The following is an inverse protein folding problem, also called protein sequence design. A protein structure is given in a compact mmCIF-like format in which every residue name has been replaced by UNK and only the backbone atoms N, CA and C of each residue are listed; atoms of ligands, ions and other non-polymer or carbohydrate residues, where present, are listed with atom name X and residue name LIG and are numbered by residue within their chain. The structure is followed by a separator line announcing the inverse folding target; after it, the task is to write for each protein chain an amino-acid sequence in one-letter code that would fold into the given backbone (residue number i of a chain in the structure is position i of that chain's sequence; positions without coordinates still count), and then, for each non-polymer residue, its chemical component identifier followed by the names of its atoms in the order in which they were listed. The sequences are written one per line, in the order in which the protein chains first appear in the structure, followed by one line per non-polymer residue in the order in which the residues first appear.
data_IF_111015499393
#
_entry.id   IF_111015499393
#
_cell.length_a   1.000
_cell.length_b   1.000
_cell.length_c   1.000
_cell.angle_alpha   90.00
_cell.angle_beta   90.00
_cell.angle_gamma   90.00
#
_symmetry.space_group_name_H-M   'P 1'
#
loop_
_entity.id
_entity.type
_entity.pdbx_description
1 polymer ?
#
# COMPACT_ATOMS: atom_id res chain seq x y z
N UNK A 1 1.19 27.55 9.94
CA UNK A 1 -0.30 27.73 9.46
C UNK A 1 -1.09 27.05 10.95
N UNK A 2 -1.87 27.80 11.54
CA UNK A 2 -2.64 26.77 12.83
C UNK A 2 -3.05 25.94 11.96
N UNK A 3 -3.57 24.57 13.10
CA UNK A 3 -4.13 23.42 12.45
C UNK A 3 -5.67 23.48 12.50
N UNK A 4 -6.59 23.41 11.92
CA UNK A 4 -7.72 23.22 11.46
C UNK A 4 -8.47 22.31 12.19
N UNK A 5 -9.47 22.41 12.99
CA UNK A 5 -10.12 21.53 13.36
C UNK A 5 -10.35 19.95 11.99
N UNK A 6 -10.29 19.20 12.40
CA UNK A 6 -10.87 17.92 11.67
C UNK A 6 -11.65 16.85 12.41
N UNK A 7 -12.06 15.79 12.08
CA UNK A 7 -12.87 14.82 12.11
C UNK A 7 -12.59 13.19 11.16
N UNK A 8 -12.68 12.24 11.97
CA UNK A 8 -12.71 11.19 11.46
C UNK A 8 -14.03 10.60 11.57
N UNK A 9 -14.81 10.17 10.38
CA UNK A 9 -15.65 9.41 10.76
C UNK A 9 -15.73 7.68 9.98
N UNK A 10 -15.94 6.90 10.79
CA UNK A 10 -15.94 5.60 10.71
C UNK A 10 -17.34 4.79 9.90
N UNK A 11 -17.62 4.34 9.39
CA UNK A 11 -18.58 3.59 8.40
C UNK A 11 -19.91 3.05 9.73
N UNK A 12 -19.31 2.64 10.96
CA UNK A 12 -20.10 2.47 12.04
C UNK A 12 -20.90 3.18 12.35
N UNK A 13 -20.61 4.43 12.32
CA UNK A 13 -20.92 6.09 12.99
C UNK A 13 -20.13 6.35 13.77
N UNK A 14 -18.79 5.50 14.38
CA UNK A 14 -17.64 5.94 15.30
C UNK A 14 -17.78 7.35 15.00
N UNK A 15 -16.99 8.07 16.15
CA UNK A 15 -16.37 9.40 15.37
C UNK A 15 -14.97 10.05 16.36
N UNK A 16 -13.67 10.32 15.41
CA UNK A 16 -12.70 11.13 16.39
C UNK A 16 -12.73 12.29 15.94
N UNK A 17 -12.52 13.30 16.68
CA UNK A 17 -11.96 14.75 16.26
C UNK A 17 -10.39 14.80 16.85
N UNK A 18 -9.79 15.84 15.89
CA UNK A 18 -8.40 16.14 16.29
C UNK A 18 -8.23 17.32 15.24
N UNK A 19 -6.80 17.35 14.63
CA UNK A 19 -6.76 18.26 14.03
C UNK A 19 -6.03 18.21 12.80
N UNK A 20 -6.40 19.44 11.64
CA UNK A 20 -5.80 18.92 10.53
C UNK A 20 -4.10 18.87 10.61
N UNK A 21 -3.92 17.92 9.42
CA UNK A 21 -2.44 17.46 9.02
C UNK A 21 -2.44 17.63 7.44
N UNK A 22 -1.28 17.94 7.06
CA UNK A 22 -1.09 18.12 5.63
C UNK A 22 -2.30 19.30 4.72
N UNK A 23 -2.92 18.75 3.53
CA UNK A 23 -3.45 19.60 2.85
C UNK A 23 -5.19 19.50 3.43
N UNK A 24 -5.70 20.79 3.40
CA UNK A 24 -7.04 20.74 3.85
C UNK A 24 -7.88 20.17 2.96
N UNK A 25 -9.16 19.67 2.95
CA UNK A 25 -9.79 18.85 2.31
C UNK A 25 -10.54 17.58 3.06
N UNK A 26 -11.06 16.82 2.09
CA UNK A 26 -11.59 15.22 2.74
C UNK A 26 -11.31 14.33 1.78
N UNK A 27 -11.05 13.04 2.20
CA UNK A 27 -10.97 11.79 1.69
C UNK A 27 -11.43 10.88 2.07
N UNK A 28 -11.46 9.90 1.46
CA UNK A 28 -12.03 8.28 2.10
C UNK A 28 -11.45 7.59 1.72
N UNK A 29 -12.24 5.74 2.29
CA UNK A 29 -11.55 5.08 1.62
C UNK A 29 -11.52 3.90 3.21
N UNK A 30 -10.76 3.00 3.05
CA UNK A 30 -10.85 1.47 4.00
C UNK A 30 -9.78 1.82 4.78
N UNK A 31 -10.22 1.93 6.10
CA UNK A 31 -9.11 2.31 7.19
C UNK A 31 -8.61 1.07 7.35
N UNK A 32 -7.57 1.46 7.65
CA UNK A 32 -6.30 0.56 7.96
C UNK A 32 -5.00 0.86 8.92
N UNK A 33 -4.37 0.27 9.32
CA UNK A 33 -3.16 0.33 10.45
C UNK A 33 -1.86 -0.15 9.78
N UNK A 34 -0.90 0.55 10.43
CA UNK A 34 0.56 -0.01 10.78
C UNK A 34 1.08 0.28 11.75
N UNK A 35 1.92 -1.18 11.82
CA UNK A 35 2.88 -0.67 13.39
C UNK A 35 4.56 -0.38 13.41
N UNK A 36 4.69 -0.02 12.70
CA UNK A 36 5.88 0.19 11.84
C UNK A 36 6.38 1.61 12.67
N UNK A 37 7.55 1.56 13.53
CA UNK A 37 8.22 2.27 14.17
C UNK A 37 8.99 3.86 13.17
N UNK A 38 9.09 2.91 12.45
CA UNK A 38 9.90 3.98 11.72
C UNK A 38 9.58 4.18 10.10
N UNK A 39 10.22 4.77 9.05
CA UNK A 39 9.69 4.61 7.54
C UNK A 39 8.14 5.12 7.39
N UNK A 40 7.92 5.64 8.20
CA UNK A 40 6.55 6.42 7.20
C UNK A 40 5.85 6.76 6.04
N UNK A 41 7.69 7.57 5.23
CA UNK A 41 7.69 8.01 4.28
C UNK A 41 7.30 6.72 2.93
N UNK A 42 8.00 5.47 3.42
CA UNK A 42 8.15 4.28 2.68
C UNK A 42 7.03 3.86 2.61
N UNK A 43 6.01 3.58 4.03
CA UNK A 43 4.93 3.06 4.06
C UNK A 43 3.69 4.36 3.23
N UNK A 44 3.74 5.37 3.20
CA UNK A 44 3.02 6.21 2.45
C UNK A 44 3.39 6.00 0.84
N UNK A 45 4.21 5.67 0.59
CA UNK A 45 4.47 5.65 -1.12
C UNK A 45 4.15 4.11 -1.40
N UNK A 46 4.14 3.08 -0.29
CA UNK A 46 3.63 1.72 -1.01
C UNK A 46 2.49 1.54 -1.26
N UNK A 47 2.60 1.14 -3.17
CA UNK A 47 1.22 1.23 -3.76
C UNK A 47 -0.01 0.03 -3.13
N UNK A 48 0.74 -0.71 -1.85
CA UNK A 48 -0.30 -2.14 -1.40
C UNK A 48 -1.15 -1.34 -0.41
N UNK A 49 -1.35 0.27 -0.18
CA UNK A 49 -1.67 1.09 0.69
C UNK A 49 -2.84 2.02 -0.43
N UNK A 50 -2.81 2.21 -1.55
CA UNK A 50 -3.66 2.73 -2.67
C UNK A 50 -4.74 2.66 -2.15
N UNK A 51 -5.72 3.81 -2.06
CA UNK A 51 -7.29 3.97 -1.71
C UNK A 51 -7.46 3.71 -0.31
N UNK A 52 -6.27 3.63 0.84
CA UNK A 52 -6.90 3.28 2.33
C UNK A 52 -6.45 4.25 2.74
N UNK A 53 -7.47 4.91 4.23
CA UNK A 53 -6.74 6.04 5.28
C UNK A 53 -5.60 5.14 6.24
N UNK A 54 -4.54 5.54 6.13
CA UNK A 54 -3.93 4.92 7.00
C UNK A 54 -3.99 5.43 8.36
N UNK A 55 -4.19 4.38 9.70
CA UNK A 55 -3.73 4.87 11.01
C UNK A 55 -2.03 4.25 10.98
N UNK A 56 -1.53 5.53 11.46
CA UNK A 56 0.18 5.37 11.94
C UNK A 56 0.20 5.35 13.11
N UNK A 57 0.66 3.99 13.82
CA UNK A 57 0.67 3.88 15.24
C UNK A 57 1.29 4.28 15.77
N UNK A 58 2.93 4.57 15.76
CA UNK A 58 4.14 5.56 16.34
C UNK A 58 3.62 6.48 16.89
N UNK A 59 4.18 6.94 17.54
CA UNK A 59 4.02 8.15 18.18
C UNK A 59 4.20 9.63 17.99
N UNK A 60 5.33 9.79 16.95
CA UNK A 60 5.34 11.14 16.17
C UNK A 60 5.69 10.58 14.36
N UNK A 61 5.01 11.58 13.81
CA UNK A 61 5.17 11.56 12.61
C UNK A 61 5.77 13.25 11.92
N UNK A 62 6.57 13.00 11.14
CA UNK A 62 7.56 14.14 10.49
C UNK A 62 8.94 14.35 11.28
N UNK A 63 8.94 13.61 12.61
CA UNK A 63 10.10 14.00 13.28
C UNK A 63 11.60 14.07 12.50
N UNK A 64 11.66 13.38 11.23
CA UNK A 64 12.73 13.06 10.83
C UNK A 64 12.52 13.89 9.30
N UNK A 65 11.52 14.52 8.86
CA UNK A 65 10.84 15.38 7.60
C UNK A 65 11.10 14.17 6.78
N UNK A 66 11.75 14.00 5.27
CA UNK A 66 11.05 13.59 4.10
C UNK A 66 12.42 13.32 3.24
N UNK A 67 12.47 12.62 2.58
CA UNK A 67 13.98 12.40 2.00
C UNK A 67 13.63 12.23 0.40
N UNK A 68 13.82 12.16 -0.37
CA UNK A 68 13.45 11.86 -2.14
C UNK A 68 13.98 10.11 -2.58
N UNK A 69 14.66 9.99 -1.46
CA UNK A 69 15.12 8.61 -1.87
C UNK A 69 14.27 7.33 -1.14
N UNK A 70 13.79 7.84 0.11
CA UNK A 70 13.18 6.85 1.33
C UNK A 70 11.16 6.78 0.30
N UNK A 71 11.42 6.52 -0.50
CA UNK A 71 10.39 6.06 -1.50
C UNK A 71 10.16 4.98 -1.95
N UNK A 72 9.02 3.52 -1.97
CA UNK A 72 8.78 2.90 -2.74
C UNK A 72 8.00 3.21 -3.98
N UNK A 73 7.23 4.15 -4.66
CA UNK A 73 6.94 4.63 -5.57
C UNK A 73 7.01 6.32 -5.77
N UNK A 74 7.14 6.23 -7.30
CA UNK A 74 6.87 7.75 -7.67
C UNK A 74 6.03 8.60 -6.70
N UNK A 75 4.61 8.74 -6.33
CA UNK A 75 4.10 9.56 -5.55
C UNK A 75 3.46 8.41 -3.89
N UNK A 76 3.13 10.23 -3.11
CA UNK A 76 2.03 8.97 -2.30
C UNK A 76 0.70 8.12 -2.72
N UNK A 77 0.69 6.98 -1.96
CA UNK A 77 -0.28 6.28 -2.29
C UNK A 77 -2.05 6.20 -1.15
N UNK A 78 -1.06 6.18 -0.08
CA UNK A 78 -2.27 6.08 0.65
C UNK A 78 -3.51 7.37 1.25
N UNK A 79 -4.68 6.95 0.73
CA UNK A 79 -5.95 8.03 0.65
C UNK A 79 -5.92 8.73 1.38
N UNK A 80 -5.22 8.75 3.38
CA UNK A 80 -5.23 9.63 4.01
C UNK A 80 -4.72 9.29 5.03
N UNK A 81 -3.43 10.31 5.80
CA UNK A 81 -3.03 9.89 7.33
C UNK A 81 -4.43 10.06 8.65
N UNK A 82 -3.75 9.08 9.37
CA UNK A 82 -4.69 9.47 10.91
C UNK A 82 -3.41 9.07 11.61
N UNK A 83 -2.94 10.27 12.26
CA UNK A 83 -1.97 9.63 13.55
C UNK A 83 -1.70 10.07 15.02
N UNK A 84 -1.34 10.29 15.89
CA UNK A 84 -1.23 10.61 16.84
C UNK A 84 -0.59 12.27 17.06
N UNK A 85 0.76 12.20 16.95
CA UNK A 85 1.35 13.86 16.92
C UNK A 85 2.07 13.88 15.67
N UNK A 86 1.87 15.38 14.71
CA UNK A 86 2.16 15.71 13.39
C UNK A 86 3.04 16.84 13.69
N UNK A 87 4.51 16.50 13.42
CA UNK A 87 5.38 17.44 13.52
C UNK A 87 5.84 17.98 12.05
N UNK A 88 5.75 19.52 11.37
CA UNK A 88 6.92 19.93 10.29
C UNK A 88 7.96 20.15 10.92
N UNK A 89 8.81 20.40 12.00
CA UNK A 89 9.55 20.61 12.53
C UNK A 89 10.14 19.00 12.61
N UNK A 90 11.46 18.82 11.72
CA UNK A 90 12.37 17.92 11.24
C UNK A 90 14.33 18.00 11.84
N UNK A 91 14.63 17.07 12.55
CA UNK A 91 16.15 17.09 12.84
C UNK A 91 16.67 15.74 12.42
N UNK A 92 16.51 15.30 11.18
CA UNK A 92 17.75 14.57 10.01
C UNK A 92 17.84 15.57 9.25
N UNK A 93 19.89 15.82 9.31
CA UNK A 93 20.20 16.54 8.10
C UNK A 93 19.98 16.53 6.76
N UNK A 94 20.04 15.16 6.60
CA UNK A 94 19.31 14.54 5.01
C UNK A 94 18.11 14.69 4.22
N UNK A 95 17.34 15.06 5.49
CA UNK A 95 15.97 15.58 4.87
C UNK A 95 16.01 16.34 3.72
N UNK A 96 15.01 16.26 2.81
CA UNK A 96 15.20 17.72 1.75
C UNK A 96 14.13 18.71 1.99
N UNK A 97 12.95 17.77 3.10
CA UNK A 97 11.63 18.77 3.27
C UNK A 97 11.30 17.96 4.87
N UNK A 98 9.69 19.13 4.96
CA UNK A 98 9.42 18.70 5.91
C UNK A 98 8.06 17.76 5.66
N UNK A 99 7.74 16.96 6.50
CA UNK A 99 6.19 16.21 6.19
C UNK A 99 4.56 17.10 5.43
N UNK A 100 4.95 18.45 6.14
CA UNK A 100 3.70 19.14 5.87
C UNK A 100 3.85 19.60 4.06
N UNK A 101 4.98 20.24 3.91
CA UNK A 101 5.68 20.24 2.24
C UNK A 101 5.10 19.40 1.57
N UNK A 102 5.55 18.11 1.71
CA UNK A 102 5.32 16.79 0.99
C UNK A 102 3.89 16.63 1.15
N UNK A 103 3.22 16.45 1.83
CA UNK A 103 1.92 16.54 2.19
C UNK A 103 1.07 17.41 1.48
N UNK A 104 1.18 18.61 1.45
CA UNK A 104 0.78 19.91 0.73
C UNK A 104 0.66 19.75 -1.31
N UNK A 105 2.20 19.33 -1.60
CA UNK A 105 2.70 18.96 -3.08
C UNK A 105 2.18 18.09 -3.27
N UNK A 106 1.63 16.92 -2.65
CA UNK A 106 1.03 15.73 -3.13
C UNK A 106 -0.04 15.33 -2.92
N UNK A 107 -1.24 16.49 -2.64
CA UNK A 107 -2.02 16.91 -2.14
C UNK A 107 -2.89 15.90 -1.20
N UNK A 108 -2.26 15.32 0.04
CA UNK A 108 -2.61 14.81 1.09
C UNK A 108 -3.33 15.28 2.54
N UNK A 109 -4.38 14.44 2.10
CA UNK A 109 -5.20 15.00 3.70
C UNK A 109 -4.89 14.20 4.75
N UNK A 110 -4.30 14.68 6.04
CA UNK A 110 -4.41 14.05 7.26
C UNK A 110 -5.46 14.43 8.58
N UNK A 111 -5.06 14.09 9.55
CA UNK A 111 -5.66 14.11 11.17
C UNK A 111 -4.53 13.92 12.03
N UNK A 112 -4.57 14.96 12.89
CA UNK A 112 -3.48 14.65 13.77
C UNK A 112 -4.14 14.75 15.17
N UNK A 113 -3.25 14.34 16.53
CA UNK A 113 -3.72 14.67 17.69
C UNK A 113 -5.23 14.09 17.98
N UNK A 114 -5.46 12.39 17.88
CA UNK A 114 -6.34 11.50 17.89
C UNK A 114 -5.71 10.64 18.85
N UNK A 115 -7.13 9.73 19.55
CA UNK A 115 -6.60 8.56 19.87
C UNK A 115 -6.41 7.46 18.98
N UNK A 116 -5.05 7.37 17.88
CA UNK A 116 -4.71 5.71 17.61
C UNK A 116 -4.67 4.55 17.91
N UNK A 117 -4.39 4.47 19.12
CA UNK A 117 -5.00 3.54 20.07
C UNK A 117 -6.23 2.80 20.09
N UNK A 118 -7.28 4.11 20.68
CA UNK A 118 -8.89 3.74 20.40
C UNK A 118 -8.94 3.13 18.95
N UNK A 119 -9.10 4.07 18.05
CA UNK A 119 -9.09 3.66 16.25
C UNK A 119 -8.55 2.38 16.04
N UNK A 120 -7.40 1.81 16.46
CA UNK A 120 -6.85 0.51 16.38
C UNK A 120 -7.36 -0.34 16.66
N UNK A 121 -7.61 -0.40 17.91
CA UNK A 121 -8.42 -1.38 19.00
C UNK A 121 -9.76 -1.58 18.58
N UNK A 122 -9.93 -0.71 17.59
CA UNK A 122 -12.56 -0.36 17.12
C UNK A 122 -11.50 -1.46 16.20
N UNK A 123 -11.17 -1.44 14.98
CA UNK A 123 -10.76 -1.97 13.66
C UNK A 123 -10.65 -3.13 13.91
N UNK A 124 -9.91 -3.82 15.21
CA UNK A 124 -9.47 -4.77 15.68
C UNK A 124 -10.09 -5.77 16.23
N UNK A 125 -11.52 -4.80 16.62
CA UNK A 125 -12.83 -5.52 17.28
C UNK A 125 -13.84 -5.45 16.09
N UNK A 126 -14.05 -4.53 15.23
CA UNK A 126 -15.18 -4.75 14.21
C UNK A 126 -14.60 -4.86 13.06
N UNK A 127 -13.71 -5.09 12.86
CA UNK A 127 -12.83 -5.53 11.14
C UNK A 127 -12.68 -4.32 10.26
N UNK A 128 -12.25 -4.13 9.38
CA UNK A 128 -11.85 -3.26 8.41
C UNK A 128 -12.90 -2.76 7.89
N UNK A 129 -13.29 -1.38 7.81
CA UNK A 129 -14.54 -0.48 7.33
C UNK A 129 -14.37 0.66 6.40
N UNK A 130 -15.11 1.02 5.81
CA UNK A 130 -14.56 2.46 5.12
C UNK A 130 -14.68 3.40 6.07
N UNK A 131 -14.40 4.49 5.82
CA UNK A 131 -14.05 5.46 7.39
C UNK A 131 -13.90 7.43 5.81
N UNK A 132 -13.86 7.65 6.23
CA UNK A 132 -14.38 9.92 5.51
C UNK A 132 -13.42 10.73 6.85
N UNK A 133 -12.04 11.19 6.05
CA UNK A 133 -11.43 11.81 6.79
C UNK A 133 -11.99 13.56 6.28
N UNK A 134 -12.03 14.59 7.32
CA UNK A 134 -12.31 15.82 6.81
C UNK A 134 -11.73 16.91 7.76
N UNK A 135 -11.20 18.22 6.85
CA UNK A 135 -10.95 18.98 7.90
C UNK A 135 -11.90 20.25 7.16
N UNK A 136 -12.43 19.76 5.89
CA UNK A 136 -13.05 20.85 5.40
C UNK A 136 -14.05 21.21 6.09
N UNK A 137 -14.70 20.49 6.13
CA UNK A 137 -16.46 20.57 7.47
C UNK A 137 -15.83 19.21 8.38
N UNK A 138 -16.70 19.75 9.63
CA UNK A 138 -16.49 19.03 10.32
C UNK A 138 -18.21 18.52 10.94
N UNK A 139 -19.39 18.73 9.77
CA UNK A 139 -20.27 18.49 9.97
C UNK A 139 -20.67 16.78 9.68
N UNK A 140 -20.90 16.31 10.61
CA UNK A 140 -21.07 14.76 10.79
C UNK A 140 -21.91 13.98 10.01
N UNK A 141 -22.57 14.67 10.08
CA UNK A 141 -24.33 14.08 9.13
C UNK A 141 -24.03 14.18 7.59
N UNK A 142 -23.47 15.31 7.41
CA UNK A 142 -22.58 15.49 6.00
C UNK A 142 -21.74 14.25 5.79
N UNK A 143 -20.91 14.11 6.57
CA UNK A 143 -19.97 13.56 6.34
C UNK A 143 -20.44 11.93 6.28
N UNK A 144 -21.28 11.79 7.01
CA UNK A 144 -21.99 10.30 7.40
C UNK A 144 -22.55 10.05 5.48
N UNK A 145 -23.81 10.88 4.66
CA UNK A 145 -24.06 10.60 4.30
C UNK A 145 -22.45 10.58 2.74
N UNK A 146 -22.11 11.37 2.78
CA UNK A 146 -20.85 11.00 1.81
C UNK A 146 -20.52 9.85 1.99
N UNK A 147 -20.05 9.01 3.20
CA UNK A 147 -19.28 7.95 3.53
C UNK A 147 -20.45 6.71 2.95
N UNK A 148 -21.37 6.94 2.90
CA UNK A 148 -23.01 5.76 2.67
C UNK A 148 -22.42 5.37 1.08
N UNK A 149 -21.92 6.23 -0.17
CA UNK A 149 -21.41 6.38 -1.49
C UNK A 149 -19.91 5.80 -1.68
N UNK A 150 -19.16 5.61 -0.82
CA UNK A 150 -18.01 4.99 -1.10
C UNK A 150 -17.64 2.97 -1.34
N UNK A 151 -17.78 2.60 -1.96
CA UNK A 151 -17.49 1.67 -2.15
C UNK A 151 -16.66 0.95 -1.65
N UNK A 152 -16.96 -1.07 -0.93
CA UNK A 152 -16.18 -1.50 -0.54
C UNK A 152 -14.94 -1.74 -1.04
N UNK A 153 -13.66 -2.19 -0.32
CA UNK A 153 -13.03 -2.65 -1.19
C UNK A 153 -13.03 -3.99 -1.69
N UNK A 154 -13.45 -4.90 -1.30
CA UNK A 154 -14.26 -6.55 -1.80
C UNK A 154 -14.71 -5.84 -3.34
N UNK A 155 -13.95 -7.11 -3.89
CA UNK A 155 -14.40 -6.82 -5.75
C UNK A 155 -13.95 -5.65 -6.32
N UNK A 156 -12.83 -4.68 -5.71
CA UNK A 156 -12.37 -3.22 -6.73
C UNK A 156 -10.80 -3.94 -7.05
N UNK A 157 -11.08 -3.83 -8.66
CA UNK A 157 -9.45 -4.06 -9.05
C UNK A 157 -8.75 -2.77 -9.18
N UNK A 158 -7.84 -2.85 -8.05
CA UNK A 158 -6.98 -1.18 -8.25
C UNK A 158 -5.37 -1.26 -8.44
N UNK A 159 -5.01 -2.38 -8.41
CA UNK A 159 -3.69 -2.86 -8.97
C UNK A 159 -3.17 -2.09 -10.61
N UNK A 160 -4.42 -1.96 -11.37
CA UNK A 160 -4.50 -1.52 -12.91
C UNK A 160 -4.12 0.30 -12.81
N UNK A 161 -4.61 0.90 -11.12
CA UNK A 161 -4.06 1.75 -11.10
C UNK A 161 -3.24 2.70 -10.44
N UNK A 162 -2.20 1.45 -10.02
CA UNK A 162 -0.45 1.60 -9.52
C UNK A 162 0.40 1.24 -10.30
N UNK A 163 0.15 0.23 -11.22
CA UNK A 163 1.02 -0.05 -12.14
C UNK A 163 1.70 0.39 -13.23
N UNK A 164 3.06 0.15 -13.73
CA UNK A 164 3.32 0.83 -14.79
C UNK A 164 2.34 0.82 -15.78
N UNK A 165 2.44 1.98 -16.92
CA UNK A 165 1.69 2.11 -18.01
C UNK A 165 2.57 1.40 -19.28
N UNK A 166 4.30 1.53 -19.03
CA UNK A 166 4.77 0.84 -20.03
C UNK A 166 6.29 -0.26 -19.82
N UNK A 167 6.28 -1.24 -20.24
CA UNK A 167 7.44 -2.04 -20.05
C UNK A 167 9.00 -1.05 -19.63
N UNK A 168 9.63 -1.52 -18.68
CA UNK A 168 11.09 -0.87 -18.56
C UNK A 168 11.69 -2.13 -17.90
N UNK A 169 13.21 -1.58 -18.11
CA UNK A 169 14.48 -2.36 -17.38
C UNK A 169 14.89 -2.04 -16.10
N UNK A 170 15.75 -2.34 -15.02
CA UNK A 170 16.33 -2.46 -14.56
C UNK A 170 18.12 -3.50 -14.56
N UNK A 171 18.79 -3.01 -13.96
CA UNK A 171 20.31 -3.95 -14.05
C UNK A 171 20.87 -4.13 -14.86
N UNK A 172 22.08 -4.97 -15.13
CA UNK A 172 22.67 -5.08 -16.36
C UNK A 172 22.32 -6.04 -16.92
N UNK A 173 22.05 -5.46 -18.70
CA UNK A 173 21.66 -6.84 -19.55
C UNK A 173 22.25 -8.25 -19.75
N UNK A 174 23.94 -7.86 -19.17
CA UNK A 174 24.66 -9.37 -19.27
C UNK A 174 24.88 -10.13 -17.64
N UNK A 175 23.84 -9.58 -16.62
CA UNK A 175 23.55 -10.50 -15.40
C UNK A 175 22.96 -11.65 -16.07
N UNK A 176 23.52 -12.76 -15.10
CA UNK A 176 23.18 -14.22 -14.80
C UNK A 176 21.43 -14.74 -15.20
N UNK A 177 20.51 -13.92 -14.74
CA UNK A 177 19.54 -13.96 -14.48
C UNK A 177 18.51 -13.15 -14.90
N UNK A 178 17.55 -13.34 -15.62
CA UNK A 178 16.59 -12.38 -16.30
C UNK A 178 15.05 -13.08 -15.77
N UNK A 179 14.66 -11.91 -15.07
CA UNK A 179 12.73 -11.88 -14.53
C UNK A 179 12.80 -11.22 -15.26
N UNK A 180 11.22 -11.56 -15.46
CA UNK A 180 9.62 -10.90 -15.80
C UNK A 180 9.30 -10.25 -14.75
N UNK A 181 9.03 -9.26 -13.97
CA UNK A 181 7.77 -8.62 -12.82
C UNK A 181 6.46 -8.35 -13.80
N UNK A 182 5.56 -8.92 -13.13
CA UNK A 182 4.40 -8.19 -13.27
C UNK A 182 4.17 -7.52 -12.35
N UNK A 183 3.97 -5.80 -12.60
CA UNK A 183 3.67 -5.04 -11.76
C UNK A 183 1.91 -4.59 -11.71
N UNK A 184 1.54 -5.18 -10.17
CA UNK A 184 0.52 -5.08 -9.89
C UNK A 184 0.29 -4.05 -8.57
N UNK A 185 1.45 -2.95 -8.81
CA UNK A 185 2.32 -1.56 -7.32
C UNK A 185 3.13 -2.58 -6.84
N UNK A 186 4.20 -2.24 -7.38
CA UNK A 186 5.57 -3.14 -7.05
C UNK A 186 6.54 -1.99 -6.29
N UNK A 187 6.58 -2.12 -4.80
CA UNK A 187 7.78 -1.73 -4.25
C UNK A 187 9.32 -1.52 -4.85
N UNK A 188 9.37 -0.33 -4.90
CA UNK A 188 10.86 0.29 -5.55
C UNK A 188 12.30 -1.01 -5.18
N UNK A 189 12.09 -0.64 -3.97
CA UNK A 189 13.18 -1.78 -3.51
C UNK A 189 13.00 -3.32 -3.49
N UNK A 190 12.06 -4.36 -3.32
CA UNK A 190 12.06 -5.24 -4.13
C UNK A 190 12.50 -5.85 -5.78
N UNK A 191 12.56 -4.58 -6.32
CA UNK A 191 13.63 -4.32 -8.21
C UNK A 191 14.83 -4.03 -7.57
N UNK A 192 15.21 -3.35 -6.82
CA UNK A 192 16.32 -3.06 -6.42
C UNK A 192 17.60 -4.16 -5.43
N UNK A 193 16.77 -4.97 -4.80
CA UNK A 193 17.31 -6.11 -4.03
C UNK A 193 17.55 -7.40 -5.36
N UNK A 194 16.37 -7.79 -6.23
CA UNK A 194 16.48 -8.28 -7.36
C UNK A 194 17.87 -8.12 -8.36
N UNK A 195 18.10 -6.80 -8.59
CA UNK A 195 18.75 -6.14 -9.17
C UNK A 195 20.44 -6.41 -8.14
N UNK A 196 20.25 -5.78 -6.93
CA UNK A 196 21.71 -6.07 -6.32
C UNK A 196 22.19 -7.77 -6.18
N UNK A 197 21.05 -8.57 -6.75
CA UNK A 197 21.31 -10.20 -6.66
C UNK A 197 21.61 -10.75 -7.68
N UNK A 198 22.06 -9.80 -8.94
CA UNK A 198 22.60 -10.02 -10.33
C UNK A 198 21.61 -10.73 -11.35
N UNK A 199 20.10 -9.94 -10.78
CA UNK A 199 19.11 -10.19 -12.24
C UNK A 199 19.12 -8.55 -12.66
N UNK A 200 18.66 -9.16 -13.97
CA UNK A 200 18.27 -8.53 -14.86
C UNK A 200 17.16 -8.29 -15.23
N UNK A 201 16.37 -7.36 -14.92
CA UNK A 201 14.88 -7.29 -14.62
C UNK A 201 14.05 -6.46 -15.53
N UNK A 202 13.02 -6.92 -15.93
CA UNK A 202 12.28 -6.22 -17.16
C UNK A 202 10.70 -6.38 -16.34
N UNK A 203 10.22 -5.24 -15.84
CA UNK A 203 9.35 -4.96 -15.07
C UNK A 203 7.86 -4.24 -16.48
N UNK A 204 6.58 -5.36 -16.50
CA UNK A 204 5.38 -4.80 -17.07
C UNK A 204 4.32 -4.75 -16.71
N UNK A 205 3.22 -4.22 -17.41
CA UNK A 205 2.36 -3.40 -16.92
C UNK A 205 1.21 -4.56 -16.41
N UNK A 206 0.30 -4.43 -15.15
CA UNK A 206 -0.03 -5.62 -14.81
C UNK A 206 -1.06 -5.92 -15.75
N UNK A 207 -1.21 -5.81 -16.94
CA UNK A 207 -2.75 -6.22 -18.16
C UNK A 207 -1.41 -7.48 -19.10
N UNK A 208 -0.26 -7.19 -19.21
CA UNK A 208 0.48 -8.06 -19.68
C UNK A 208 0.20 -9.31 -20.00
N UNK A 209 0.19 -10.21 -21.40
CA UNK A 209 -0.08 -11.29 -21.52
C UNK A 209 0.99 -12.01 -21.54
N UNK A 210 1.36 -13.44 -21.14
CA UNK A 210 2.70 -14.25 -21.10
C UNK A 210 3.12 -14.33 -22.54
N UNK A 211 2.58 -13.83 -23.98
CA UNK A 211 3.22 -14.19 -25.01
C UNK A 211 4.70 -12.79 -24.69
N UNK A 212 3.98 -11.92 -24.91
CA UNK A 212 4.83 -10.59 -24.65
C UNK A 212 5.74 -10.75 -23.23
N UNK A 213 5.96 -11.63 -22.53
CA UNK A 213 6.53 -11.44 -21.19
C UNK A 213 7.99 -12.38 -21.69
N UNK A 214 7.70 -13.81 -22.99
CA UNK A 214 8.58 -14.56 -23.40
C UNK A 214 8.96 -14.03 -24.18
N UNK A 215 8.67 -12.72 -25.11
CA UNK A 215 9.93 -11.53 -26.18
C UNK A 215 11.21 -11.26 -25.11
N UNK A 216 10.97 -11.26 -23.48
CA UNK A 216 12.09 -11.26 -22.80
C UNK A 216 13.09 -12.26 -22.78
N UNK A 217 12.92 -13.29 -23.06
CA UNK A 217 13.25 -14.75 -22.71
C UNK A 217 13.43 -14.51 -21.06
N UNK A 218 12.79 -14.78 -19.96
CA UNK A 218 13.01 -14.92 -18.93
C UNK A 218 13.29 -16.00 -18.12
N UNK A 219 14.13 -16.12 -17.34
CA UNK A 219 14.31 -17.50 -16.39
C UNK A 219 13.44 -17.70 -15.74
N UNK A 220 12.79 -16.97 -14.62
CA UNK A 220 11.75 -16.75 -14.00
C UNK A 220 10.94 -15.50 -13.85
N UNK A 221 10.14 -15.29 -13.42
CA UNK A 221 8.73 -14.63 -13.03
C UNK A 221 8.75 -14.01 -11.76
N UNK A 222 8.27 -13.08 -11.48
CA UNK A 222 7.88 -12.25 -10.56
C UNK A 222 6.24 -11.63 -10.30
N UNK A 223 5.47 -11.93 -9.35
CA UNK A 223 4.21 -11.06 -9.26
C UNK A 223 4.55 -10.66 -7.96
N UNK A 224 4.08 -9.12 -8.33
CA UNK A 224 4.67 -8.38 -7.31
C UNK A 224 3.46 -8.11 -6.52
N UNK A 225 3.46 -7.40 -5.14
CA UNK A 225 2.34 -6.74 -4.24
C UNK A 225 1.89 -5.80 -4.92
N UNK A 226 0.63 -5.38 -4.24
CA UNK A 226 -0.57 -4.45 -4.85
C UNK A 226 -1.41 -4.24 -3.86
N UNK A 227 -2.29 -3.32 -4.70
CA UNK A 227 -3.71 -3.07 -4.02
C UNK A 227 -4.56 -3.80 -4.21
N UNK A 228 -5.93 -3.75 -3.66
CA UNK A 228 -7.45 -4.35 -4.20
C UNK A 228 -7.10 -6.06 -3.83
N UNK A 229 -8.54 -6.33 -4.47
CA UNK A 229 -8.98 -7.26 -4.02
C UNK A 229 -8.66 -8.80 -5.52
N UNK A 230 -7.52 -9.45 -5.50
CA UNK A 230 -7.07 -10.43 -6.17
C UNK A 230 -8.25 -11.21 -6.76
N UNK A 231 -9.57 -11.53 -6.18
CA UNK A 231 -10.86 -11.98 -6.83
C UNK A 231 -11.58 -11.44 -7.78
N UNK A 232 -11.20 -9.62 -8.28
CA UNK A 232 -11.66 -9.28 -9.37
C UNK A 232 -10.45 -8.83 -10.81
N UNK A 233 -9.32 -10.15 -10.59
CA UNK A 233 -8.08 -9.48 -11.33
C UNK A 233 -8.01 -11.10 -12.41
N UNK A 234 -9.42 -11.25 -12.79
CA UNK A 234 -9.21 -12.35 -13.71
C UNK A 234 -8.46 -12.28 -14.43
N UNK A 235 -7.99 -11.52 -15.29
CA UNK A 235 -6.56 -11.33 -16.48
C UNK A 235 -4.92 -11.50 -15.69
N UNK A 236 -5.06 -11.29 -14.53
CA UNK A 236 -4.06 -11.47 -13.69
C UNK A 236 -3.86 -13.11 -13.56
N UNK A 237 -4.91 -13.54 -13.12
CA UNK A 237 -5.24 -15.29 -12.85
C UNK A 237 -5.00 -15.87 -13.97
N UNK A 238 -5.68 -15.97 -15.01
CA UNK A 238 -5.13 -16.23 -16.00
C UNK A 238 -3.77 -16.44 -16.79
N UNK A 239 -3.37 -14.96 -16.79
CA UNK A 239 -1.99 -15.32 -17.08
C UNK A 239 -0.60 -16.09 -16.09
N UNK A 240 -1.04 -15.48 -14.61
CA UNK A 240 -0.21 -16.48 -13.66
C UNK A 240 -0.80 -17.47 -14.36
N UNK A 241 -1.55 -18.73 -14.46
CA UNK A 241 -2.35 -19.60 -14.59
C UNK A 241 -1.22 -20.63 -16.01
N UNK A 242 -1.51 -19.35 -16.95
CA UNK A 242 -0.24 -19.90 -18.27
C UNK A 242 1.21 -19.82 -18.05
N UNK A 243 1.62 -19.04 -16.82
CA UNK A 243 3.26 -19.23 -16.07
C UNK A 243 3.24 -20.56 -15.84
N UNK A 244 2.71 -20.81 -15.04
CA UNK A 244 2.81 -22.19 -14.29
C UNK A 244 3.36 -23.32 -15.37
N UNK A 245 2.60 -23.42 -16.32
CA UNK A 245 2.56 -24.19 -17.78
C UNK A 245 3.73 -24.03 -18.01
N UNK A 246 4.75 -23.05 -18.35
CA UNK A 246 6.02 -22.99 -18.57
C UNK A 246 6.89 -23.21 -17.89
N UNK A 247 6.99 -24.40 -16.63
CA UNK A 247 7.63 -24.79 -15.79
C UNK A 247 8.88 -24.20 -15.13
N UNK A 248 8.79 -22.82 -15.02
CA UNK A 248 9.93 -21.73 -14.93
C UNK A 248 9.69 -21.49 -13.58
N UNK A 249 10.65 -21.05 -12.51
CA UNK A 249 10.56 -20.81 -11.56
C UNK A 249 9.89 -19.33 -11.26
N UNK A 250 8.91 -18.85 -10.65
CA UNK A 250 7.50 -18.47 -10.37
C UNK A 250 7.55 -18.00 -8.53
N UNK A 251 7.73 -16.38 -8.32
CA UNK A 251 7.71 -16.24 -7.43
C UNK A 251 6.83 -15.02 -7.22
N UNK A 252 5.65 -14.75 -5.81
CA UNK A 252 4.69 -13.97 -5.83
C UNK A 252 4.94 -13.56 -4.09
N UNK A 253 4.70 -11.88 -4.32
CA UNK A 253 4.17 -11.46 -2.67
C UNK A 253 3.07 -10.75 -2.74
N UNK A 254 2.67 -10.81 -1.48
CA UNK A 254 1.29 -10.27 -1.25
C UNK A 254 0.36 -10.63 -2.05
N UNK A 255 -0.26 -9.66 -2.63
CA UNK A 255 -1.18 -10.09 -3.88
C UNK A 255 -0.93 -11.10 -4.94
N UNK A 256 -0.01 -10.58 -5.63
CA UNK A 256 0.97 -11.78 -6.17
C UNK A 256 1.28 -13.14 -5.77
N UNK A 257 0.91 -13.10 -4.58
CA UNK A 257 0.55 -15.04 -4.08
C UNK A 257 -0.16 -15.29 -4.09
N UNK A 258 -1.53 -14.40 -3.69
CA UNK A 258 -2.86 -14.72 -3.29
C UNK A 258 -3.40 -14.76 -5.17
N UNK A 259 -2.72 -14.28 -5.94
CA UNK A 259 -3.08 -14.35 -7.34
C UNK A 259 -2.63 -16.26 -7.41
N UNK A 260 -1.37 -16.13 -7.25
CA UNK A 260 -1.01 -17.71 -7.64
C UNK A 260 -1.69 -18.41 -6.99
N UNK A 261 -2.07 -18.34 -5.39
CA UNK A 261 -3.08 -19.06 -5.00
C UNK A 261 -4.30 -19.38 -5.83
N UNK A 262 -5.17 -18.38 -6.29
CA UNK A 262 -6.10 -18.13 -7.41
C UNK A 262 -6.05 -19.08 -8.23
N UNK A 263 -4.64 -18.96 -9.62
CA UNK A 263 -4.50 -19.95 -10.54
C UNK A 263 -4.19 -21.06 -10.08
N UNK A 264 -3.73 -21.58 -9.11
CA UNK A 264 -3.97 -22.86 -8.50
C UNK A 264 -5.24 -23.39 -8.07
N UNK A 265 -6.54 -23.06 -7.82
CA UNK A 265 -7.50 -23.32 -7.76
C UNK A 265 -7.92 -22.88 -6.14
N UNK A 266 -6.69 -22.46 -5.65
CA UNK A 266 -6.75 -21.97 -4.04
C UNK A 266 -7.63 -20.75 -3.35
N UNK A 267 -8.80 -20.75 -2.78
CA UNK A 267 -9.56 -19.27 -2.69
C UNK A 267 -9.18 -18.33 -1.77
N UNK A 268 -9.34 -17.31 -1.96
CA UNK A 268 -9.05 -16.33 -1.12
C UNK A 268 -10.19 -15.63 0.08
N UNK A 269 -10.12 -15.22 0.76
CA UNK A 269 -10.99 -14.11 1.54
C UNK A 269 -10.42 -13.30 2.72
N UNK A 270 -11.15 -12.38 2.35
CA UNK A 270 -11.27 -11.12 3.46
C UNK A 270 -11.26 -11.15 4.28
N UNK A 271 -9.80 -11.08 5.16
CA UNK A 271 -9.36 -11.00 6.67
C UNK A 271 -10.20 -10.13 7.19
N UNK A 272 -10.50 -10.70 8.94
CA UNK A 272 -11.50 -9.34 9.55
C UNK A 272 -10.79 -8.34 9.56
N UNK A 273 -9.42 -7.89 9.56
CA UNK A 273 -8.94 -6.25 9.67
C UNK A 273 -7.65 -6.31 9.02
N UNK A 274 -7.00 -7.31 8.52
CA UNK A 274 -5.94 -7.67 7.82
C UNK A 274 -4.76 -7.90 8.20
N UNK A 275 -3.53 -7.94 7.44
CA UNK A 275 -2.35 -7.85 7.95
C UNK A 275 -1.43 -7.40 7.28
N UNK A 276 -1.18 -5.89 7.80
CA UNK A 276 -0.81 -5.01 7.03
C UNK A 276 0.94 -4.63 8.37
N UNK A 277 0.95 -5.68 9.01
CA UNK A 277 2.73 -5.12 10.06
C UNK A 277 3.71 -5.63 8.94
N UNK A 278 5.10 -5.08 9.47
CA UNK A 278 6.29 -5.69 8.79
C UNK A 278 6.89 -6.58 9.47
N UNK A 279 6.34 -7.26 10.63
CA UNK A 279 7.22 -7.92 11.37
C UNK A 279 6.13 -8.97 11.47
N UNK A 280 5.03 -9.66 10.61
CA UNK A 280 4.20 -10.84 11.43
C UNK A 280 5.18 -12.11 11.21
N UNK A 281 4.98 -12.82 12.69
CA UNK A 281 5.79 -13.90 12.33
C UNK A 281 4.52 -15.02 11.49
N UNK A 282 5.65 -15.93 10.88
CA UNK A 282 5.24 -17.00 9.90
C UNK A 282 5.07 -18.27 11.04
N UNK A 283 4.57 -19.73 10.85
CA UNK A 283 4.94 -20.46 11.38
C UNK A 283 5.36 -21.45 10.13
N UNK A 284 6.87 -22.11 10.67
CA UNK A 284 6.99 -23.24 9.89
C UNK A 284 6.58 -24.63 10.25
N UNK A 285 5.38 -25.34 9.70
CA UNK A 285 4.68 -25.98 10.09
C UNK A 285 5.86 -27.55 9.71
N UNK A 286 6.95 -27.28 9.30
CA UNK A 286 7.80 -28.69 9.44
C UNK A 286 8.87 -28.80 10.68
N UNK A 287 8.97 -27.39 11.01
CA UNK A 287 9.72 -26.97 12.42
C UNK A 287 8.87 -26.86 14.11
N UNK A 288 7.73 -26.23 13.32
CA UNK A 288 6.52 -25.64 14.30
C UNK A 288 7.41 -24.20 15.13
N UNK A 289 8.23 -23.85 14.23
CA UNK A 289 8.88 -22.51 14.86
C UNK A 289 8.31 -21.63 14.13
N UNK A 290 8.16 -20.42 14.72
CA UNK A 290 7.59 -19.06 14.41
C UNK A 290 9.41 -18.24 13.93
N UNK A 291 9.16 -18.08 12.96
CA UNK A 291 9.77 -17.21 11.97
C UNK A 291 9.89 -15.68 11.51
#
# INVERSE_FOLDING_TARGET
MQPLPAVLVLEDGTVFHGKSAGKIGATTGEICFNTGMTGYQEIFTDPSYFGQLLVATNAHIGNYGTKDTDVESGSIKIAGLICKNFTWQFSRPQANASIQEYFEKENLVGISDVDTRAIVRHIRSKGAMNAILSSETTDVEELKHRLKQVPPMEGLELASHVSTREAYTLGDPGADFRVAVLDFGTKRNILDCMVQRGCFVKVFPAKTRLRDLKEFRPDGYFLSNGPGDPSSMDYAVQTVANILDENKPLFGICLGHQLLALAVGIPTYKMHHGHRGINHPVINLLSGKCE
#
